data_IF_855406872759
#
_entry.id   IF_855406872759
#
_cell.length_a   1.000
_cell.length_b   1.000
_cell.length_c   1.000
_cell.angle_alpha   90.00
_cell.angle_beta   90.00
_cell.angle_gamma   90.00
#
_symmetry.space_group_name_H-M   'P 1'
#
loop_
_entity.id
_entity.type
_entity.pdbx_description
1 polymer ?
#
# COMPACT_ATOMS: atom_id res chain seq x y z
N UNK A 1 -16.99 18.88 6.94
CA UNK A 1 -16.77 17.25 7.26
C UNK A 1 -15.37 16.77 6.40
N UNK A 2 -14.38 16.71 7.16
CA UNK A 2 -13.07 16.62 6.34
C UNK A 2 -13.20 15.39 6.18
N UNK A 3 -12.83 15.01 5.14
CA UNK A 3 -12.50 13.54 4.67
C UNK A 3 -11.71 12.62 5.68
N UNK A 4 -11.05 13.06 6.47
CA UNK A 4 -10.34 12.46 7.31
C UNK A 4 -10.66 12.32 8.97
N UNK A 5 -12.07 13.00 9.00
CA UNK A 5 -12.78 13.10 10.49
C UNK A 5 -12.71 11.70 10.95
N UNK A 6 -13.17 10.37 10.05
CA UNK A 6 -13.19 9.23 10.43
C UNK A 6 -11.64 8.63 10.80
N UNK A 7 -10.97 8.97 10.39
CA UNK A 7 -9.67 7.92 10.41
C UNK A 7 -9.16 8.10 12.03
N UNK A 8 -8.39 6.83 12.44
CA UNK A 8 -8.57 6.77 14.09
C UNK A 8 -6.82 7.63 14.44
N UNK A 9 -6.26 8.16 14.76
CA UNK A 9 -4.68 8.82 14.73
C UNK A 9 -3.74 7.62 15.28
N UNK A 10 -4.19 6.56 16.09
CA UNK A 10 -3.64 5.51 16.60
C UNK A 10 -3.51 4.60 15.41
N UNK A 11 -4.78 3.93 14.52
CA UNK A 11 -4.27 3.26 12.89
C UNK A 11 -3.51 3.93 11.86
N UNK A 12 -3.63 5.56 12.10
CA UNK A 12 -2.70 6.07 11.25
C UNK A 12 -1.35 6.00 11.38
N UNK A 13 -0.97 6.06 12.86
CA UNK A 13 0.57 5.59 13.06
C UNK A 13 0.43 4.79 13.12
N UNK A 14 0.18 3.29 13.30
CA UNK A 14 0.20 2.00 12.94
C UNK A 14 0.45 1.62 11.19
N UNK A 15 -0.57 2.55 10.66
CA UNK A 15 0.04 2.02 9.48
C UNK A 15 1.59 2.89 8.78
N UNK A 16 1.72 4.11 9.67
CA UNK A 16 3.44 4.66 8.60
C UNK A 16 3.93 3.74 9.64
N UNK A 17 3.97 3.11 10.66
CA UNK A 17 4.84 2.49 11.16
C UNK A 17 5.40 1.23 10.27
N UNK A 18 4.34 0.37 10.11
CA UNK A 18 4.42 -0.67 8.92
C UNK A 18 5.32 -0.26 7.68
N UNK A 19 4.66 0.68 7.37
CA UNK A 19 5.05 1.47 5.99
C UNK A 19 6.80 1.65 5.60
N UNK A 20 6.78 2.23 6.81
CA UNK A 20 9.00 2.53 7.62
C UNK A 20 9.28 1.25 7.85
N UNK A 21 8.80 0.53 7.88
CA UNK A 21 9.57 -1.04 8.96
C UNK A 21 9.20 -2.08 7.95
N UNK A 22 8.55 -2.33 7.12
CA UNK A 22 8.67 -3.35 5.98
C UNK A 22 9.99 -3.24 5.41
N UNK A 23 10.47 -4.62 4.87
CA UNK A 23 11.78 -5.06 4.18
C UNK A 23 11.27 -4.39 2.65
N UNK A 24 9.89 -5.03 2.20
CA UNK A 24 9.01 -4.41 1.40
C UNK A 24 7.96 -4.73 1.31
N UNK A 25 7.08 -3.92 0.33
CA UNK A 25 5.87 -3.22 0.19
C UNK A 25 5.43 -4.04 -0.84
N UNK A 26 3.83 -4.33 -1.00
CA UNK A 26 3.29 -4.91 -2.48
C UNK A 26 2.15 -4.51 -2.52
N UNK A 27 2.03 -3.64 -3.40
CA UNK A 27 0.90 -2.86 -3.55
C UNK A 27 -0.44 -3.43 -4.88
N UNK A 28 -1.69 -3.83 -3.98
CA UNK A 28 -2.80 -4.14 -5.27
C UNK A 28 -3.90 -3.37 -4.90
N UNK A 29 -4.69 -3.76 -6.20
CA UNK A 29 -6.06 -3.23 -6.35
C UNK A 29 -6.78 -3.09 -7.46
N UNK A 30 -7.90 -2.99 -7.58
CA UNK A 30 -8.54 -3.39 -8.85
C UNK A 30 -9.36 -1.77 -9.24
N UNK A 31 -9.26 -1.76 -10.81
CA UNK A 31 -9.81 -0.58 -11.50
C UNK A 31 -8.98 0.65 -11.05
N UNK A 32 -9.93 1.95 -11.19
CA UNK A 32 -9.49 3.12 -10.40
C UNK A 32 -8.62 2.97 -9.17
N UNK A 33 -9.29 2.18 -8.30
CA UNK A 33 -8.22 1.93 -6.86
C UNK A 33 -6.90 1.71 -7.04
N UNK A 34 -6.85 0.69 -8.46
CA UNK A 34 -5.43 0.00 -8.50
C UNK A 34 -4.93 1.24 -9.05
N UNK A 35 -5.36 2.12 -9.65
CA UNK A 35 -4.74 3.43 -10.43
C UNK A 35 -3.78 4.33 -9.64
N UNK A 36 -4.92 4.50 -8.65
CA UNK A 36 -4.42 5.31 -7.18
C UNK A 36 -3.44 4.57 -6.07
N UNK A 37 -3.65 3.10 -6.56
CA UNK A 37 -2.64 1.92 -5.57
C UNK A 37 -1.32 2.20 -6.37
N UNK A 38 -1.13 2.47 -8.00
CA UNK A 38 0.23 2.76 -8.46
C UNK A 38 0.93 3.76 -8.27
N UNK A 39 0.05 4.85 -8.56
CA UNK A 39 0.44 6.48 -7.97
C UNK A 39 1.00 6.57 -6.83
N UNK A 40 0.17 5.69 -5.31
CA UNK A 40 1.12 5.54 -3.66
C UNK A 40 2.14 5.10 -3.92
N UNK A 41 2.62 3.69 -4.74
CA UNK A 41 3.51 2.77 -4.92
C UNK A 41 4.82 3.46 -5.52
N UNK A 42 4.42 3.93 -6.88
CA UNK A 42 5.35 5.04 -7.45
C UNK A 42 6.10 6.29 -6.69
N UNK A 43 5.24 6.89 -5.56
CA UNK A 43 5.48 7.61 -4.51
C UNK A 43 6.62 7.02 -3.45
N UNK A 44 6.45 6.11 -3.09
CA UNK A 44 6.99 5.08 -1.61
C UNK A 44 8.27 4.84 -2.39
N UNK A 45 8.37 4.40 -3.53
CA UNK A 45 9.55 3.98 -4.28
C UNK A 45 10.47 5.29 -4.50
N UNK A 46 9.97 6.73 -4.89
CA UNK A 46 10.49 7.99 -4.93
C UNK A 46 11.52 8.12 -3.05
N UNK A 47 10.45 7.86 -2.34
CA UNK A 47 10.93 7.66 -1.27
C UNK A 47 12.17 7.08 -0.68
N UNK A 48 12.74 6.02 -1.75
CA UNK A 48 13.69 5.04 -1.34
C UNK A 48 13.15 3.39 -0.89
N UNK A 49 11.66 3.07 -0.73
CA UNK A 49 11.38 2.08 -0.48
C UNK A 49 11.31 1.34 -1.32
N UNK A 50 11.18 -0.72 -1.08
CA UNK A 50 10.93 -1.28 -1.74
C UNK A 50 9.89 -1.66 -2.31
N UNK A 51 9.12 -1.10 -3.27
CA UNK A 51 7.65 -1.46 -3.48
C UNK A 51 7.67 -2.30 -5.06
N UNK A 52 6.85 -3.43 -4.78
CA UNK A 52 6.41 -4.20 -6.28
C UNK A 52 5.20 -3.70 -6.27
N UNK A 53 4.17 -3.64 -7.67
CA UNK A 53 2.63 -3.97 -7.80
C UNK A 53 2.23 -5.26 -8.44
N UNK A 54 1.21 -5.91 -7.47
CA UNK A 54 0.60 -7.14 -7.57
C UNK A 54 0.34 -7.30 -9.28
N UNK A 55 0.95 -8.52 -9.74
CA UNK A 55 0.14 -8.25 -11.45
C UNK A 55 1.03 -7.82 -12.23
N UNK A 56 2.28 -7.44 -12.08
CA UNK A 56 3.20 -6.52 -13.04
C UNK A 56 4.26 -7.41 -13.02
N UNK A 57 4.78 -7.82 -14.44
CA UNK A 57 5.40 -8.59 -14.73
C UNK A 57 6.80 -8.57 -14.22
N UNK A 58 7.39 -7.47 -13.02
CA UNK A 58 8.34 -7.25 -12.34
C UNK A 58 8.71 -7.91 -11.47
N UNK A 59 7.37 -8.06 -10.61
CA UNK A 59 6.87 -8.53 -9.05
C UNK A 59 7.67 -10.00 -8.56
N UNK A 60 8.56 -9.85 -7.83
CA UNK A 60 9.09 -11.08 -7.35
C UNK A 60 7.94 -11.79 -6.08
N UNK A 61 8.70 -12.99 -5.55
CA UNK A 61 7.60 -13.25 -4.61
C UNK A 61 7.89 -12.97 -3.21
N UNK A 62 6.45 -13.00 -2.73
CA UNK A 62 6.39 -12.31 -1.62
C UNK A 62 7.00 -13.04 -0.47
N UNK A 63 7.40 -12.79 0.69
CA UNK A 63 7.99 -13.16 1.93
C UNK A 63 7.54 -12.90 2.85
N UNK A 64 7.45 -13.53 4.42
CA UNK A 64 6.91 -13.87 5.30
C UNK A 64 6.63 -12.23 6.00
N UNK A 65 8.06 -11.64 6.16
CA UNK A 65 8.09 -10.21 6.65
C UNK A 65 7.56 -9.56 5.53
N UNK A 66 8.05 -9.29 3.95
CA UNK A 66 7.20 -8.02 3.77
C UNK A 66 5.63 -8.17 3.86
N UNK A 67 5.07 -6.99 3.41
CA UNK A 67 3.81 -6.35 3.79
C UNK A 67 2.90 -6.51 2.46
N UNK A 68 1.63 -6.50 2.56
CA UNK A 68 0.88 -6.49 1.37
C UNK A 68 -0.46 -5.19 2.03
N UNK A 69 -0.15 -4.54 0.79
CA UNK A 69 -1.26 -3.02 0.89
C UNK A 69 -2.37 -3.07 0.14
N UNK A 70 -3.21 -3.59 0.38
CA UNK A 70 -4.43 -3.61 -0.40
C UNK A 70 -5.79 -2.29 -0.24
N UNK A 71 -5.57 -1.84 -1.58
CA UNK A 71 -6.55 -0.79 -2.06
C UNK A 71 -7.83 -0.79 -2.33
N UNK A 72 -8.87 -1.18 -1.54
CA UNK A 72 -10.52 -1.39 -1.61
C UNK A 72 -11.33 -0.68 -0.57
N UNK A 73 -12.11 -0.24 -1.67
CA UNK A 73 -13.35 0.51 -1.00
C UNK A 73 -14.33 -0.20 -0.49
N UNK A 74 -14.66 -1.61 -1.07
CA UNK A 74 -15.94 -2.49 -0.45
C UNK A 74 -14.76 -2.88 0.60
N UNK A 75 -13.68 -4.03 0.62
CA UNK A 75 -13.21 -4.22 1.71
C UNK A 75 -13.67 -6.49 1.05
N UNK A 76 -14.54 -6.25 -0.35
CA UNK A 76 -15.17 -7.50 -0.84
C UNK A 76 -14.09 -7.39 -2.46
N UNK A 77 -13.12 -7.05 -2.92
CA UNK A 77 -12.52 -7.08 -3.41
C UNK A 77 -11.45 -8.16 -3.54
#
# INVERSE_FOLDING_TARGET
MDITDGISPDEFKKFIEIIINSPRIYVVGAGRSGMVARAFAMRLVHLGRKVFVVGETVTPALRKEDTLLAVSGSGKT
#
